data_IF_526590510518
#
_entry.id   IF_526590510518
#
_cell.length_a   1.000
_cell.length_b   1.000
_cell.length_c   1.000
_cell.angle_alpha   90.00
_cell.angle_beta   90.00
_cell.angle_gamma   90.00
#
_symmetry.space_group_name_H-M   'P 1'
#
loop_
_entity.id
_entity.type
_entity.pdbx_description
1 polymer ?
#
# COMPACT_ATOMS: atom_id res chain seq x y z
N UNK A 1 7.57 1.57 0.35
CA UNK A 1 7.57 1.72 -1.17
C UNK A 1 7.71 3.13 -1.66
N UNK A 2 8.87 2.68 -2.82
CA UNK A 2 8.91 4.33 -3.27
C UNK A 2 7.89 4.61 -4.80
N UNK A 3 7.62 5.85 -4.84
CA UNK A 3 6.79 5.82 -6.21
C UNK A 3 7.09 5.02 -7.29
N UNK A 4 8.52 4.86 -7.43
CA UNK A 4 8.60 4.49 -9.10
C UNK A 4 8.53 2.65 -8.87
N UNK A 5 8.42 2.19 -7.97
CA UNK A 5 7.71 0.81 -7.94
C UNK A 5 6.04 0.84 -7.69
N UNK A 6 5.16 2.02 -7.42
CA UNK A 6 3.78 2.02 -7.38
C UNK A 6 3.44 1.81 -9.13
N UNK A 7 4.56 2.65 -9.52
CA UNK A 7 4.09 3.30 -10.95
C UNK A 7 4.23 2.28 -11.64
N UNK A 8 5.26 1.05 -11.48
CA UNK A 8 5.09 0.11 -12.51
C UNK A 8 4.36 -0.93 -12.13
N UNK A 9 3.87 -0.97 -10.97
CA UNK A 9 2.46 -1.98 -10.16
C UNK A 9 1.11 -1.88 -11.27
N UNK A 10 1.31 -0.37 -11.14
CA UNK A 10 -0.06 0.02 -11.80
C UNK A 10 -0.29 -0.32 -13.41
N UNK A 11 1.24 0.29 -13.80
CA UNK A 11 1.33 -0.14 -15.33
C UNK A 11 1.09 -1.51 -15.96
N UNK A 12 1.71 -2.60 -15.24
CA UNK A 12 1.44 -3.70 -15.25
C UNK A 12 -0.16 -4.62 -14.84
N UNK A 13 -0.41 -4.09 -14.16
CA UNK A 13 -1.67 -4.30 -13.91
C UNK A 13 -2.71 -3.67 -15.07
N UNK A 14 -2.63 -2.50 -15.55
CA UNK A 14 -3.21 -1.77 -16.35
C UNK A 14 -2.81 -2.58 -18.09
N UNK A 15 -1.67 -3.08 -18.13
CA UNK A 15 -1.16 -3.95 -19.20
C UNK A 15 -2.05 -5.39 -19.16
N UNK A 16 -2.38 -5.70 -18.01
CA UNK A 16 -2.77 -7.27 -17.57
C UNK A 16 -4.13 -7.08 -17.98
N UNK A 17 -4.80 -5.78 -17.51
CA UNK A 17 -6.19 -6.01 -17.55
C UNK A 17 -6.95 -5.30 -19.21
N UNK A 18 -5.68 -5.21 -19.80
CA UNK A 18 -6.57 -4.30 -20.73
C UNK A 18 -6.93 -3.55 -20.83
N UNK A 19 -6.91 -2.25 -19.64
CA UNK A 19 -7.58 -1.05 -19.46
C UNK A 19 -6.89 0.11 -20.14
N UNK A 20 -7.99 1.01 -20.41
CA UNK A 20 -7.35 2.41 -21.15
C UNK A 20 -7.18 3.20 -20.40
N UNK A 21 -6.67 3.58 -19.20
CA UNK A 21 -6.55 4.43 -18.18
C UNK A 21 -5.34 5.65 -18.88
N UNK A 22 -6.40 6.66 -18.43
CA UNK A 22 -5.37 8.23 -18.63
C UNK A 22 -3.87 8.11 -18.05
N UNK A 23 -3.03 9.11 -18.51
CA UNK A 23 -1.87 9.32 -17.92
C UNK A 23 -2.42 9.69 -16.44
N UNK A 24 -3.42 10.73 -16.29
CA UNK A 24 -3.59 11.61 -15.38
C UNK A 24 -4.33 10.32 -13.87
N UNK A 25 -5.33 9.61 -14.60
CA UNK A 25 -5.75 8.57 -13.87
C UNK A 25 -5.11 7.68 -13.45
N UNK A 26 -3.54 6.75 -14.11
CA UNK A 26 -2.43 5.98 -13.81
C UNK A 26 -1.66 6.89 -12.40
N UNK A 27 -1.49 7.99 -12.48
CA UNK A 27 -1.01 9.06 -11.35
C UNK A 27 -1.92 9.39 -10.07
N UNK A 28 -2.94 9.47 -10.71
CA UNK A 28 -4.04 8.79 -9.15
C UNK A 28 -3.92 7.69 -8.77
N UNK A 29 -4.09 6.41 -9.20
CA UNK A 29 -4.43 5.43 -8.68
C UNK A 29 -2.58 5.08 -8.34
N UNK A 30 -2.07 5.47 -8.92
CA UNK A 30 -0.46 5.28 -7.77
C UNK A 30 -0.44 5.78 -6.54
N UNK A 31 -0.92 6.65 -6.81
CA UNK A 31 -1.15 7.76 -5.39
C UNK A 31 -1.98 7.26 -4.66
N UNK A 32 -2.71 6.91 -4.81
CA UNK A 32 -4.12 5.89 -3.95
C UNK A 32 -3.92 4.32 -3.27
N UNK A 33 -2.71 3.56 -4.07
CA UNK A 33 -1.97 2.86 -3.56
C UNK A 33 -1.23 2.90 -2.97
N UNK A 34 0.07 3.40 -3.01
CA UNK A 34 0.76 4.18 -2.23
C UNK A 34 0.06 4.24 -0.72
N UNK A 35 -0.81 5.56 -0.93
CA UNK A 35 -1.66 5.61 0.36
C UNK A 35 -2.43 4.40 1.62
N UNK A 36 -2.95 3.30 0.21
CA UNK A 36 -3.92 2.36 0.75
C UNK A 36 -2.21 1.50 1.39
N UNK A 37 -1.11 1.47 1.14
CA UNK A 37 -0.20 0.84 1.30
C UNK A 37 0.31 0.99 2.77
N UNK A 38 0.32 2.74 2.86
CA UNK A 38 1.04 3.01 3.87
C UNK A 38 -0.07 2.90 5.23
N UNK A 39 -1.16 2.99 5.18
CA UNK A 39 -2.28 2.61 6.37
C UNK A 39 -2.72 1.73 6.91
N UNK A 40 -2.20 0.50 5.65
CA UNK A 40 -1.88 -1.09 6.10
C UNK A 40 -0.35 -1.26 6.87
N UNK A 41 0.20 -0.99 6.74
CA UNK A 41 1.54 -0.95 7.31
C UNK A 41 1.40 0.03 8.69
N UNK A 42 0.48 0.74 8.65
CA UNK A 42 0.25 1.56 10.23
C UNK A 42 -0.29 0.68 11.10
N UNK A 43 -1.49 0.08 10.58
CA UNK A 43 -2.49 -0.80 10.96
C UNK A 43 -1.54 -2.24 11.89
N UNK A 44 -0.56 -2.85 10.91
CA UNK A 44 0.12 -3.85 10.79
C UNK A 44 1.34 -3.18 12.24
N UNK A 45 1.33 -2.03 12.05
CA UNK A 45 2.53 -1.81 13.13
C UNK A 45 1.80 -1.38 14.82
N UNK A 46 0.57 -1.08 14.37
CA UNK A 46 -0.58 -0.72 15.45
C UNK A 46 -0.55 -2.06 16.11
N UNK A 47 -1.13 -2.59 15.68
CA UNK A 47 -1.46 -4.68 15.53
C UNK A 47 -0.08 -5.10 16.42
N UNK A 48 0.58 -5.36 16.09
CA UNK A 48 2.31 -5.68 16.80
C UNK A 48 2.74 -5.34 17.76
N UNK A 49 2.08 -3.82 18.12
CA UNK A 49 2.45 -3.41 19.91
C UNK A 49 1.76 -3.33 21.00
N UNK A 50 0.41 -4.56 19.89
CA UNK A 50 -0.73 -4.92 21.31
C UNK A 50 -0.50 -6.42 22.18
N UNK A 51 0.97 -7.29 21.29
CA UNK A 51 1.20 -8.60 21.66
C UNK A 51 1.99 -8.87 22.73
N UNK A 52 2.59 -6.85 23.28
CA UNK A 52 4.11 -7.16 23.85
C UNK A 52 3.48 -7.00 25.67
N UNK A 53 1.94 -7.08 26.22
CA UNK A 53 1.67 -6.82 27.70
C UNK A 53 1.49 -7.69 28.28
N UNK A 54 2.30 -9.35 28.08
CA UNK A 54 1.80 -10.71 28.68
C UNK A 54 3.20 -10.17 30.16
N UNK A 55 2.51 -10.25 31.16
CA UNK A 55 3.00 -11.06 32.23
C UNK A 55 4.07 -10.30 32.88
N UNK A 56 3.67 -8.90 33.21
CA UNK A 56 4.62 -8.38 34.63
C UNK A 56 3.92 -9.87 36.16
N UNK A 57 4.60 -10.29 36.06
CA UNK A 57 4.59 -11.33 37.14
C UNK A 57 4.31 -10.53 38.83
N UNK A 58 3.81 -11.02 39.52
CA UNK A 58 3.39 -10.98 41.46
C UNK A 58 3.20 -9.92 41.38
#
# INVERSE_FOLDING_TARGET
MLKSEVERVVKTINDETKAEFTEAQMDALSQILLKVTTIQIEEAFANNRSSGGGGGRR
#
